data_IF_381025993436
#
_entry.id   IF_381025993436
#
_cell.length_a   1.000
_cell.length_b   1.000
_cell.length_c   1.000
_cell.angle_alpha   90.00
_cell.angle_beta   90.00
_cell.angle_gamma   90.00
#
_symmetry.space_group_name_H-M   'P 1'
#
loop_
_entity.id
_entity.type
_entity.pdbx_description
1 polymer ?
#
# COMPACT_ATOMS: atom_id res chain seq x y z
N UNK A 1 39.29 0.95 61.32
CA UNK A 1 39.80 1.27 62.48
C UNK A 1 38.77 2.09 63.50
N UNK A 2 37.75 2.29 64.39
CA UNK A 2 38.10 1.26 65.23
C UNK A 2 37.13 0.12 65.56
N UNK A 3 37.44 -1.73 66.03
CA UNK A 3 36.72 -2.44 66.39
C UNK A 3 36.35 -2.33 67.65
N UNK A 4 35.25 -2.20 68.54
CA UNK A 4 35.00 -2.73 69.52
C UNK A 4 34.24 -4.14 69.53
N UNK A 5 35.06 -4.99 70.01
CA UNK A 5 34.73 -6.83 70.31
C UNK A 5 34.06 -6.96 71.30
N UNK A 6 32.57 -7.22 71.65
CA UNK A 6 32.51 -7.02 72.73
C UNK A 6 32.23 -8.68 72.73
N UNK A 7 32.52 -9.33 74.69
CA UNK A 7 32.63 -11.26 74.34
C UNK A 7 31.49 -10.82 75.02
N UNK A 8 30.58 -12.22 74.24
CA UNK A 8 29.85 -13.17 75.05
C UNK A 8 30.29 -14.00 75.59
N UNK A 9 30.27 -14.44 77.40
CA UNK A 9 30.68 -15.42 78.02
C UNK A 9 29.22 -16.35 78.11
N UNK A 10 29.57 -17.48 78.20
CA UNK A 10 28.85 -18.29 77.81
C UNK A 10 28.39 -19.07 78.86
N UNK A 11 27.76 -19.14 79.86
CA UNK A 11 27.51 -19.71 81.30
C UNK A 11 26.05 -20.34 81.26
N UNK A 12 26.13 -21.55 81.56
CA UNK A 12 25.31 -22.81 81.37
C UNK A 12 24.18 -22.89 82.77
N UNK A 13 22.58 -22.84 82.06
CA UNK A 13 21.69 -23.50 83.17
C UNK A 13 20.40 -22.61 83.12
N UNK A 14 19.68 -23.39 82.98
CA UNK A 14 17.92 -23.23 83.31
C UNK A 14 17.31 -22.27 83.03
N UNK A 15 15.47 -22.16 82.18
CA UNK A 15 14.88 -21.69 81.41
C UNK A 15 14.58 -20.34 82.44
N UNK A 16 14.74 -19.13 82.02
CA UNK A 16 14.33 -18.09 82.72
C UNK A 16 13.25 -17.72 82.07
N UNK A 17 12.51 -17.43 81.88
CA UNK A 17 11.23 -16.29 82.15
C UNK A 17 10.92 -15.14 81.54
N UNK A 18 12.13 -14.88 81.73
CA UNK A 18 12.68 -13.19 81.66
C UNK A 18 13.47 -12.50 80.76
N UNK A 19 13.86 -13.69 79.54
CA UNK A 19 14.22 -13.31 78.65
C UNK A 19 13.31 -12.78 77.62
N UNK A 20 12.09 -13.17 77.52
CA UNK A 20 11.04 -12.98 76.76
C UNK A 20 10.45 -11.62 76.28
N UNK A 21 10.52 -11.37 77.81
CA UNK A 21 10.02 -9.46 77.81
C UNK A 21 11.31 -8.44 77.65
N UNK A 22 12.32 -8.95 77.99
CA UNK A 22 13.55 -7.98 77.33
C UNK A 22 13.73 -8.26 75.91
N UNK A 23 13.39 -9.22 75.22
CA UNK A 23 13.19 -9.48 73.72
C UNK A 23 12.14 -8.40 73.21
N UNK A 24 10.89 -9.01 73.63
CA UNK A 24 9.70 -7.97 73.40
C UNK A 24 9.97 -6.61 73.63
N UNK A 25 10.71 -6.29 74.33
CA UNK A 25 10.97 -4.89 74.82
C UNK A 25 11.74 -4.09 73.36
N UNK A 26 12.71 -4.80 73.23
CA UNK A 26 13.68 -4.38 72.56
C UNK A 26 13.10 -4.51 70.82
N UNK A 27 12.35 -5.23 70.26
CA UNK A 27 11.58 -5.73 69.57
C UNK A 27 10.69 -4.34 68.83
N UNK A 28 9.27 -3.77 70.40
CA UNK A 28 9.15 -3.32 70.32
C UNK A 28 9.69 -1.29 70.07
N UNK A 29 10.96 -1.75 71.10
CA UNK A 29 11.98 -0.68 70.64
C UNK A 29 12.58 -0.15 69.53
N UNK A 30 12.69 -1.14 68.68
CA UNK A 30 13.03 -1.39 67.22
C UNK A 30 11.86 -1.26 66.09
N UNK A 31 10.69 -1.58 66.82
CA UNK A 31 9.49 -0.94 65.58
C UNK A 31 9.58 0.29 65.60
N UNK A 32 9.86 1.13 66.93
CA UNK A 32 9.44 2.50 66.73
C UNK A 32 10.71 3.35 66.60
N UNK A 33 11.73 2.75 66.31
CA UNK A 33 12.90 3.09 65.99
C UNK A 33 12.65 4.29 64.30
N UNK A 34 12.35 5.38 64.66
CA UNK A 34 12.52 6.30 63.54
C UNK A 34 13.87 6.94 63.34
N UNK A 35 14.70 6.64 62.24
CA UNK A 35 15.96 7.28 61.86
C UNK A 35 15.94 8.47 61.03
N UNK A 36 16.49 9.55 61.49
CA UNK A 36 16.50 10.47 60.73
C UNK A 36 17.89 10.79 60.22
N UNK A 37 18.17 10.99 59.10
CA UNK A 37 19.30 11.75 58.44
C UNK A 37 20.13 12.72 59.56
N UNK A 38 21.18 12.50 59.81
CA UNK A 38 21.93 13.80 60.18
C UNK A 38 22.69 14.49 59.71
N UNK A 39 21.66 15.89 59.13
CA UNK A 39 22.29 16.72 58.11
C UNK A 39 23.00 18.26 58.67
N UNK A 40 23.55 18.97 57.95
CA UNK A 40 24.38 19.93 58.38
C UNK A 40 23.78 20.89 57.50
N UNK A 41 23.56 22.46 57.80
CA UNK A 41 23.30 22.95 56.86
C UNK A 41 24.06 24.26 56.41
N UNK A 42 24.70 23.99 55.58
CA UNK A 42 25.85 24.97 54.82
C UNK A 42 25.09 26.22 54.29
N UNK A 43 25.48 27.64 54.88
CA UNK A 43 25.03 28.55 54.27
C UNK A 43 25.99 29.59 52.99
N UNK A 44 26.18 28.54 52.20
CA UNK A 44 26.60 29.37 50.74
C UNK A 44 25.89 29.56 49.62
N UNK A 45 25.87 30.85 49.00
CA UNK A 45 24.98 30.82 48.11
C UNK A 45 24.98 30.56 47.07
N UNK A 46 26.95 30.25 46.66
CA UNK A 46 26.53 29.60 45.22
C UNK A 46 26.01 27.98 45.29
N UNK A 47 26.32 27.34 46.38
CA UNK A 47 25.66 25.80 46.51
C UNK A 47 24.15 25.67 46.64
N UNK A 48 23.68 26.62 46.96
CA UNK A 48 22.13 27.05 46.94
C UNK A 48 21.95 27.38 45.46
N UNK A 49 22.53 28.20 44.96
CA UNK A 49 22.07 28.78 43.76
C UNK A 49 22.27 27.83 42.28
N UNK A 50 23.38 26.75 42.69
CA UNK A 50 23.40 25.63 41.84
C UNK A 50 22.45 24.36 42.52
N UNK A 51 22.26 24.32 43.34
CA UNK A 51 20.86 23.29 44.00
C UNK A 51 19.88 24.05 43.38
N UNK A 52 19.32 25.23 43.18
CA UNK A 52 18.00 25.64 42.43
C UNK A 52 17.95 25.55 41.04
N UNK A 53 19.27 25.96 40.58
CA UNK A 53 19.11 25.60 38.98
C UNK A 53 18.45 24.65 38.96
N UNK A 54 19.62 23.45 39.61
CA UNK A 54 19.46 22.10 39.06
C UNK A 54 17.92 21.52 39.02
N UNK A 55 17.86 21.77 40.21
CA UNK A 55 15.88 21.55 40.75
C UNK A 55 15.37 21.76 39.80
N UNK A 56 15.12 23.11 39.46
CA UNK A 56 14.81 24.19 38.50
C UNK A 56 14.58 23.39 36.82
N UNK A 57 15.73 23.05 36.35
CA UNK A 57 15.75 22.12 35.13
C UNK A 57 15.26 20.64 35.40
N UNK A 58 15.12 19.48 36.03
CA UNK A 58 14.93 18.67 36.76
C UNK A 58 13.41 18.71 36.31
N UNK A 59 12.71 20.15 37.24
CA UNK A 59 11.25 20.53 37.00
C UNK A 59 10.68 21.10 35.17
N UNK A 60 11.76 21.40 34.93
CA UNK A 60 11.32 21.82 33.39
C UNK A 60 11.64 21.00 32.39
N UNK A 61 12.43 19.67 32.54
CA UNK A 61 12.42 18.15 32.33
C UNK A 61 11.35 17.58 32.52
N UNK A 62 10.80 17.61 33.51
CA UNK A 62 9.83 16.50 33.89
C UNK A 62 8.15 17.36 33.38
N UNK A 63 8.52 18.73 32.99
CA UNK A 63 7.67 19.09 32.55
C UNK A 63 7.29 18.69 30.82
N UNK A 64 8.37 19.10 30.18
CA UNK A 64 8.62 18.37 28.92
C UNK A 64 8.18 17.55 28.82
N UNK A 65 8.74 16.19 29.63
CA UNK A 65 8.05 15.10 29.35
C UNK A 65 6.79 14.67 29.45
N UNK A 66 6.03 15.13 30.55
CA UNK A 66 4.60 15.29 30.44
C UNK A 66 4.00 15.48 29.60
N UNK A 67 4.21 17.10 28.73
CA UNK A 67 3.17 17.60 28.55
C UNK A 67 3.83 17.47 27.24
N UNK A 68 4.82 17.74 26.71
CA UNK A 68 5.25 17.74 25.32
C UNK A 68 5.45 16.03 24.64
N UNK A 69 6.15 15.25 25.26
CA UNK A 69 5.87 13.58 25.28
C UNK A 69 4.46 13.05 25.38
N UNK A 70 3.62 13.96 26.11
CA UNK A 70 2.10 13.38 26.94
C UNK A 70 2.34 11.99 27.55
N UNK A 71 2.93 11.85 27.96
CA UNK A 71 3.59 10.67 29.26
C UNK A 71 2.40 10.34 30.14
N UNK A 72 1.63 11.29 30.58
CA UNK A 72 0.24 11.01 31.40
C UNK A 72 -0.61 10.49 30.51
N UNK A 73 -0.56 10.38 28.87
CA UNK A 73 -1.37 9.84 28.11
C UNK A 73 -1.19 8.16 28.01
N UNK A 74 -2.29 7.10 28.33
CA UNK A 74 -1.91 5.84 27.55
C UNK A 74 -1.43 5.71 26.10
N UNK A 75 -0.62 5.46 25.39
CA UNK A 75 -0.39 5.51 24.07
C UNK A 75 -1.15 3.76 23.47
N UNK A 76 -1.89 3.38 22.66
CA UNK A 76 -2.30 2.50 22.13
C UNK A 76 -1.94 2.49 20.04
N UNK A 77 -1.33 1.48 19.85
CA UNK A 77 -1.15 1.46 18.61
C UNK A 77 -2.65 1.66 17.63
N UNK A 78 -3.07 2.03 17.14
CA UNK A 78 -3.96 1.80 16.26
C UNK A 78 -4.22 0.64 15.00
N UNK A 79 -4.93 0.03 14.58
CA UNK A 79 -5.14 -0.64 13.49
C UNK A 79 -5.80 -0.05 12.14
N UNK A 80 -4.89 0.20 11.50
CA UNK A 80 -5.77 0.49 10.23
C UNK A 80 -6.21 0.19 8.96
N UNK A 81 -7.63 -0.14 9.12
CA UNK A 81 -8.67 -0.56 8.35
C UNK A 81 -8.93 0.07 6.65
N UNK A 82 -8.42 -0.55 5.97
CA UNK A 82 -8.83 0.19 4.56
C UNK A 82 -9.76 -0.78 3.61
N UNK A 83 -10.62 -0.25 3.25
CA UNK A 83 -11.37 -0.45 2.37
C UNK A 83 -10.90 -0.13 0.85
N UNK A 84 -11.05 -0.34 0.14
CA UNK A 84 -10.96 0.45 -1.20
C UNK A 84 -11.42 -0.53 -2.59
N UNK A 85 -12.16 -0.43 -4.06
CA UNK A 85 -12.67 -0.92 -4.97
C UNK A 85 -12.18 0.45 -6.10
N UNK A 86 -12.60 -0.53 -7.47
CA UNK A 86 -12.82 0.45 -8.40
C UNK A 86 -13.99 1.27 -8.64
N UNK A 87 -13.99 2.15 -9.34
CA UNK A 87 -15.09 3.37 -9.94
C UNK A 87 -15.10 3.40 -11.07
N UNK A 88 -16.43 3.92 -11.32
CA UNK A 88 -16.34 4.76 -13.04
C UNK A 88 -16.82 6.02 -12.83
N UNK A 89 -17.32 6.81 -11.64
CA UNK A 89 -18.13 8.06 -10.96
C UNK A 89 -17.34 9.34 -11.22
N UNK A 90 -15.87 9.17 -11.32
CA UNK A 90 -15.06 10.41 -11.66
C UNK A 90 -15.47 10.97 -13.18
N UNK A 91 -15.10 12.52 -13.09
CA UNK A 91 -14.76 12.86 -14.04
C UNK A 91 -13.35 13.01 -14.19
N UNK A 92 -12.39 12.95 -16.21
CA UNK A 92 -11.20 12.51 -16.50
C UNK A 92 -11.10 13.47 -17.44
N UNK A 93 -9.97 13.70 -17.88
CA UNK A 93 -9.87 14.81 -19.30
C UNK A 93 -10.07 13.45 -20.29
N UNK A 94 -10.10 13.70 -21.08
CA UNK A 94 -10.01 12.81 -22.44
C UNK A 94 -8.47 13.24 -23.02
N UNK A 95 -7.63 12.37 -23.18
CA UNK A 95 -6.48 12.19 -23.67
C UNK A 95 -6.80 11.87 -25.58
N UNK A 96 -8.33 11.87 -25.89
CA UNK A 96 -8.34 11.21 -27.36
C UNK A 96 -9.64 12.35 -27.66
N UNK A 97 -9.08 12.23 -29.10
CA UNK A 97 -10.52 13.13 -29.81
C UNK A 97 -10.97 12.35 -30.66
N UNK A 98 -12.07 12.93 -31.80
CA UNK A 98 -12.45 11.90 -33.07
C UNK A 98 -11.29 12.12 -34.00
N UNK A 99 -10.43 13.37 -33.70
CA UNK A 99 -9.14 13.12 -34.86
C UNK A 99 -8.20 12.54 -34.35
N UNK A 100 -8.15 11.56 -33.76
CA UNK A 100 -6.85 10.65 -32.65
C UNK A 100 -6.51 11.38 -31.56
N UNK A 101 -4.64 10.90 -31.10
CA UNK A 101 -4.19 11.30 -30.00
C UNK A 101 -4.52 13.28 -29.66
N UNK A 102 -4.65 13.47 -28.52
CA UNK A 102 -4.64 14.77 -28.32
C UNK A 102 -4.02 15.35 -27.48
N UNK A 103 -2.81 15.99 -27.58
CA UNK A 103 -1.74 16.25 -26.27
C UNK A 103 -2.45 17.45 -25.52
N UNK A 104 -3.20 17.70 -25.09
CA UNK A 104 -3.45 18.65 -25.07
C UNK A 104 -5.16 18.53 -24.08
N UNK A 105 -5.87 18.48 -23.35
CA UNK A 105 -7.26 18.75 -22.99
C UNK A 105 -8.43 18.92 -23.42
N UNK A 106 -8.84 17.29 -24.61
CA UNK A 106 -9.60 16.90 -25.65
C UNK A 106 -11.31 17.26 -24.88
N UNK A 107 -11.56 17.78 -24.01
CA UNK A 107 -12.71 18.16 -23.23
C UNK A 107 -12.93 16.99 -21.70
N UNK A 108 -13.75 16.62 -21.27
CA UNK A 108 -13.98 15.94 -20.04
C UNK A 108 -15.03 15.08 -20.16
N UNK A 109 -14.58 13.87 -19.91
CA UNK A 109 -16.03 12.74 -19.73
C UNK A 109 -16.14 12.56 -18.39
N UNK A 110 -17.80 12.22 -18.02
CA UNK A 110 -18.14 12.30 -16.82
C UNK A 110 -17.49 11.30 -15.89
N UNK A 111 -17.83 9.88 -16.34
CA UNK A 111 -17.40 8.91 -16.14
C UNK A 111 -16.85 7.85 -17.15
N UNK A 112 -16.12 6.68 -16.89
CA UNK A 112 -15.96 5.79 -17.22
C UNK A 112 -16.95 5.33 -18.87
N UNK A 113 -18.33 5.34 -18.16
CA UNK A 113 -18.87 4.66 -19.16
C UNK A 113 -19.45 6.05 -20.30
N UNK A 114 -18.99 7.53 -19.95
CA UNK A 114 -19.13 8.08 -21.14
C UNK A 114 -18.34 8.21 -21.76
N UNK A 115 -16.63 8.35 -21.42
CA UNK A 115 -16.06 7.94 -21.93
C UNK A 115 -15.97 6.84 -23.08
N UNK A 116 -15.87 5.50 -22.81
CA UNK A 116 -16.15 4.73 -23.46
C UNK A 116 -17.18 4.47 -24.66
N UNK A 117 -18.64 5.27 -24.16
CA UNK A 117 -19.30 5.38 -25.21
C UNK A 117 -19.44 6.35 -26.37
N UNK A 118 -18.11 7.19 -25.82
CA UNK A 118 -18.09 8.54 -26.61
C UNK A 118 -16.76 8.12 -27.65
N UNK A 119 -15.81 7.00 -27.26
CA UNK A 119 -14.61 6.42 -27.85
C UNK A 119 -15.21 5.67 -28.60
N UNK A 120 -16.42 4.79 -28.34
CA UNK A 120 -16.78 4.04 -29.49
C UNK A 120 -17.67 4.68 -30.42
N UNK A 121 -18.64 5.72 -30.43
CA UNK A 121 -19.02 6.43 -30.76
C UNK A 121 -18.04 6.97 -32.24
N UNK A 122 -16.64 7.27 -31.77
CA UNK A 122 -15.71 8.07 -32.73
C UNK A 122 -14.90 7.04 -33.55
N UNK A 123 -14.47 5.60 -33.04
CA UNK A 123 -14.56 3.97 -33.95
C UNK A 123 -15.30 3.76 -35.13
N UNK A 124 -16.53 4.00 -34.30
CA UNK A 124 -17.93 3.56 -35.60
C UNK A 124 -18.10 4.54 -36.80
N UNK A 125 -18.13 5.67 -36.07
CA UNK A 125 -17.55 6.96 -37.61
C UNK A 125 -16.66 7.09 -38.11
N UNK A 126 -15.75 6.43 -37.57
CA UNK A 126 -14.16 6.21 -38.54
C UNK A 126 -14.80 5.02 -39.73
N UNK A 127 -14.30 6.17 -41.46
CA UNK A 127 -14.22 4.87 -42.33
C UNK A 127 -13.48 3.85 -42.62
N UNK A 128 -12.62 4.15 -41.59
CA UNK A 128 -11.83 2.10 -41.66
C UNK A 128 -12.28 1.52 -40.49
N UNK A 129 -12.67 1.83 -39.64
CA UNK A 129 -13.04 1.36 -38.12
C UNK A 129 -12.08 1.66 -37.04
N UNK A 130 -10.73 2.62 -37.47
CA UNK A 130 -9.80 1.94 -36.84
C UNK A 130 -10.03 3.96 -35.84
N UNK A 131 -9.14 3.75 -34.59
CA UNK A 131 -8.95 5.00 -33.84
C UNK A 131 -8.13 4.77 -32.46
N UNK A 132 -7.60 5.38 -32.49
CA UNK A 132 -6.47 5.09 -30.96
C UNK A 132 -5.28 4.29 -30.85
N UNK A 133 -6.12 3.13 -30.46
CA UNK A 133 -5.03 1.53 -30.62
C UNK A 133 -6.23 0.33 -31.17
N UNK A 134 -7.42 1.16 -31.83
CA UNK A 134 -8.15 0.21 -32.63
C UNK A 134 -8.31 0.22 -33.76
N UNK A 135 -7.40 -1.32 -34.53
CA UNK A 135 -7.19 -1.46 -35.96
C UNK A 135 -6.60 -0.78 -36.38
N UNK A 136 -5.38 0.33 -35.24
CA UNK A 136 -4.58 1.51 -36.26
C UNK A 136 -2.89 0.66 -36.49
N UNK A 137 -2.74 0.74 -37.51
CA UNK A 137 -1.39 0.26 -38.32
C UNK A 137 -0.27 0.79 -37.24
N UNK A 138 -0.47 2.50 -37.13
CA UNK A 138 0.57 3.39 -36.69
C UNK A 138 0.53 3.28 -35.14
N UNK A 139 -0.51 2.74 -34.40
CA UNK A 139 -0.03 2.56 -32.80
C UNK A 139 1.07 1.35 -32.85
N UNK A 140 1.96 2.09 -32.23
CA UNK A 140 3.68 1.07 -31.44
C UNK A 140 3.59 1.09 -30.64
N UNK A 141 3.95 -0.19 -29.67
CA UNK A 141 4.43 -0.43 -28.51
C UNK A 141 5.75 -0.67 -28.72
N UNK A 142 6.08 -0.35 -27.06
CA UNK A 142 7.71 -0.98 -27.34
C UNK A 142 7.85 -2.17 -27.03
N UNK A 143 8.75 -2.89 -28.36
CA UNK A 143 8.65 -4.05 -28.69
C UNK A 143 9.43 -5.00 -27.66
N UNK A 144 8.66 -6.32 -27.21
CA UNK A 144 9.32 -7.20 -26.53
C UNK A 144 9.00 -8.24 -27.39
N UNK A 145 9.97 -8.74 -27.58
CA UNK A 145 10.28 -10.68 -28.45
C UNK A 145 9.07 -11.77 -27.83
N UNK A 146 8.57 -11.47 -26.62
CA UNK A 146 7.79 -12.59 -25.81
C UNK A 146 6.30 -12.07 -26.17
N UNK A 147 6.06 -10.86 -26.82
CA UNK A 147 4.88 -10.44 -27.25
C UNK A 147 4.28 -10.42 -29.07
N UNK A 148 3.49 -11.45 -29.44
CA UNK A 148 2.95 -11.71 -30.91
C UNK A 148 2.04 -10.48 -30.90
N UNK A 149 2.65 -9.74 -31.74
CA UNK A 149 2.30 -8.54 -32.28
C UNK A 149 1.18 -8.63 -33.96
N UNK A 150 -0.16 -8.70 -33.07
CA UNK A 150 -1.06 -8.66 -34.67
C UNK A 150 -2.05 -7.63 -34.27
N UNK A 151 -2.97 -7.34 -35.40
CA UNK A 151 -3.67 -6.03 -35.32
C UNK A 151 -4.59 -5.83 -33.72
N UNK A 152 -4.66 -5.13 -33.14
CA UNK A 152 -5.01 -5.07 -32.08
C UNK A 152 -6.42 -4.87 -32.45
N UNK A 153 -7.54 -5.15 -30.76
CA UNK A 153 -8.71 -5.32 -31.35
C UNK A 153 -8.74 -4.38 -30.01
N UNK A 154 -9.94 -3.37 -29.88
CA UNK A 154 -10.96 -2.53 -28.73
C UNK A 154 -11.20 -3.80 -28.20
N UNK A 155 -11.33 -3.45 -26.95
CA UNK A 155 -12.55 -4.38 -26.34
C UNK A 155 -13.78 -2.78 -25.32
N UNK A 156 -14.92 -3.17 -25.08
CA UNK A 156 -15.40 -2.42 -24.76
C UNK A 156 -16.14 -2.95 -23.63
N UNK A 157 -15.19 -2.92 -22.67
CA UNK A 157 -16.26 -4.30 -20.78
C UNK A 157 -16.52 -2.94 -19.89
N UNK A 158 -17.58 -3.54 -19.22
CA UNK A 158 -18.21 -3.21 -18.16
C UNK A 158 -17.12 -2.66 -17.15
N UNK A 159 -17.01 -1.52 -16.53
CA UNK A 159 -15.97 -0.88 -15.56
C UNK A 159 -15.66 -2.26 -14.60
N UNK A 160 -16.50 -3.19 -14.18
CA UNK A 160 -16.17 -4.14 -13.29
C UNK A 160 -15.19 -5.24 -13.76
N UNK A 161 -15.54 -5.27 -14.61
CA UNK A 161 -14.06 -6.09 -15.38
C UNK A 161 -12.95 -5.86 -15.91
N UNK A 162 -12.76 -4.56 -15.45
CA UNK A 162 -11.51 -3.65 -15.62
C UNK A 162 -10.91 -3.66 -14.26
N UNK A 163 -11.28 -4.10 -13.19
CA UNK A 163 -10.76 -4.07 -12.07
C UNK A 163 -10.98 -5.30 -11.28
N UNK A 164 -9.42 -5.60 -9.81
CA UNK A 164 -9.87 -6.22 -9.57
C UNK A 164 -8.65 -6.41 -7.89
N UNK A 165 -10.25 -6.36 -7.39
CA UNK A 165 -9.29 -6.47 -5.24
C UNK A 165 -8.40 -7.75 -5.21
N UNK A 166 -6.94 -6.97 -4.83
CA UNK A 166 -6.24 -7.66 -4.69
C UNK A 166 -5.89 -7.42 -2.95
N UNK A 167 -4.97 -8.55 -2.14
CA UNK A 167 -4.55 -8.19 -0.84
C UNK A 167 -3.92 -7.18 -0.29
N UNK A 168 -3.26 -6.88 -1.50
CA UNK A 168 -2.37 -5.18 -0.64
C UNK A 168 -2.80 -3.99 -1.92
N UNK A 169 -3.69 -4.48 -2.96
CA UNK A 169 -4.12 -2.99 -3.19
C UNK A 169 -5.17 -3.45 -4.45
N UNK A 170 -5.24 -2.84 -5.42
CA UNK A 170 -5.91 -2.88 -6.84
C UNK A 170 -5.59 -2.74 -7.99
N UNK A 171 -6.09 -4.04 -8.82
CA UNK A 171 -5.53 -3.95 -10.44
C UNK A 171 -6.69 -3.61 -11.07
N UNK A 172 -5.70 -2.89 -12.13
CA UNK A 172 -6.70 -2.36 -13.32
C UNK A 172 -6.14 -2.59 -14.41
N UNK A 173 -6.54 -3.78 -15.46
CA UNK A 173 -6.62 -4.22 -16.57
C UNK A 173 -6.57 -3.17 -17.65
N UNK A 174 -5.06 -2.91 -18.25
CA UNK A 174 -5.04 -1.83 -19.29
C UNK A 174 -4.83 -2.75 -20.76
N UNK A 175 -4.50 -3.95 -20.06
CA UNK A 175 -4.21 -4.85 -21.58
C UNK A 175 -4.37 -6.25 -21.38
N UNK A 176 -4.89 -7.24 -22.39
CA UNK A 176 -5.40 -8.66 -21.98
C UNK A 176 -5.04 -9.23 -22.99
N UNK A 177 -4.22 -10.52 -23.21
CA UNK A 177 -3.90 -11.67 -24.15
C UNK A 177 -4.98 -12.51 -23.75
N UNK A 178 -6.00 -12.93 -24.75
CA UNK A 178 -7.12 -13.99 -24.51
C UNK A 178 -6.18 -15.33 -25.98
N UNK A 179 -5.97 -16.64 -25.31
CA UNK A 179 -5.61 -17.88 -25.88
C UNK A 179 -7.38 -18.15 -25.98
N UNK A 180 -7.91 -18.34 -27.30
CA UNK A 180 -8.85 -19.38 -28.19
C UNK A 180 -7.89 -20.60 -28.22
N UNK A 181 -8.13 -21.37 -27.98
CA UNK A 181 -7.74 -22.66 -28.53
C UNK A 181 -9.12 -23.77 -29.54
N UNK A 182 -8.86 -23.67 -30.72
CA UNK A 182 -9.17 -24.56 -31.51
C UNK A 182 -8.66 -26.03 -31.37
N UNK A 183 -9.75 -27.02 -30.80
CA UNK A 183 -9.14 -28.19 -31.33
C UNK A 183 -10.01 -29.82 -31.46
N UNK A 184 -9.46 -30.43 -32.20
CA UNK A 184 -10.47 -31.67 -32.81
C UNK A 184 -9.90 -32.76 -32.59
N UNK A 185 -10.43 -33.96 -32.00
CA UNK A 185 -10.20 -35.06 -32.06
C UNK A 185 -9.79 -35.58 -33.53
N UNK A 186 -8.67 -36.34 -33.32
CA UNK A 186 -7.76 -36.96 -34.66
C UNK A 186 -7.75 -38.80 -34.62
N UNK A 187 -8.31 -39.13 -35.70
CA UNK A 187 -7.96 -40.86 -35.05
C UNK A 187 -6.65 -41.64 -35.58
N UNK A 188 -6.66 -42.61 -34.97
CA UNK A 188 -5.33 -43.15 -34.69
C UNK A 188 -3.84 -42.84 -35.96
N UNK A 189 -3.35 -42.07 -35.24
CA UNK A 189 -1.95 -42.18 -36.22
C UNK A 189 -1.09 -40.41 -36.28
N UNK A 190 -2.20 -40.06 -35.86
CA UNK A 190 -1.72 -38.25 -35.32
C UNK A 190 -1.17 -37.92 -34.79
N UNK A 191 0.34 -38.07 -34.50
CA UNK A 191 0.66 -38.35 -32.65
C UNK A 191 2.36 -36.67 -33.05
N UNK A 192 2.12 -36.08 -34.13
CA UNK A 192 2.57 -34.71 -34.25
C UNK A 192 2.14 -33.58 -35.10
N UNK A 193 3.35 -32.11 -34.55
CA UNK A 193 2.32 -30.91 -34.74
C UNK A 193 1.98 -31.26 -36.84
N UNK A 194 3.32 -31.28 -37.41
CA UNK A 194 3.15 -31.63 -38.47
C UNK A 194 2.03 -32.61 -39.07
N UNK A 195 1.40 -33.38 -38.76
CA UNK A 195 0.23 -34.63 -38.62
C UNK A 195 -1.06 -33.25 -38.25
N UNK A 196 -0.78 -32.65 -37.07
CA UNK A 196 -1.93 -31.79 -37.06
C UNK A 196 -1.93 -30.89 -38.05
N UNK A 197 -1.05 -29.80 -38.51
CA UNK A 197 -1.13 -29.10 -39.95
C UNK A 197 -1.92 -29.61 -40.94
N UNK A 198 -1.66 -30.42 -41.53
CA UNK A 198 -2.27 -31.24 -42.21
C UNK A 198 -3.51 -31.65 -42.51
N UNK A 199 -4.14 -31.88 -40.51
CA UNK A 199 -5.07 -32.67 -40.40
C UNK A 199 -6.10 -31.17 -40.85
N UNK A 200 -5.76 -29.74 -39.85
CA UNK A 200 -6.07 -29.09 -39.86
C UNK A 200 -6.71 -28.24 -41.49
N UNK A 201 -5.71 -28.16 -42.25
CA UNK A 201 -5.75 -28.48 -43.65
C UNK A 201 -7.00 -29.16 -43.93
N UNK A 202 -6.82 -30.48 -43.68
CA UNK A 202 -7.73 -31.44 -44.27
C UNK A 202 -8.95 -30.96 -43.91
N UNK A 203 -9.80 -30.28 -42.93
CA UNK A 203 -10.37 -29.57 -42.35
C UNK A 203 -11.33 -28.59 -42.74
N UNK A 204 -10.19 -28.13 -43.54
CA UNK A 204 -10.00 -26.53 -43.88
C UNK A 204 -10.53 -25.45 -42.92
N UNK A 205 -9.42 -25.45 -42.67
CA UNK A 205 -9.32 -24.91 -40.36
C UNK A 205 -7.85 -24.23 -40.92
N UNK A 206 -7.60 -22.98 -41.18
CA UNK A 206 -6.45 -22.26 -41.28
C UNK A 206 -5.60 -22.15 -39.77
N UNK A 207 -4.75 -22.31 -38.83
CA UNK A 207 -3.58 -22.09 -38.02
C UNK A 207 -2.61 -21.27 -38.35
N UNK A 208 -2.92 -19.99 -37.91
CA UNK A 208 -1.78 -18.83 -38.41
C UNK A 208 -0.20 -18.88 -37.39
N UNK A 209 -0.76 -19.83 -36.02
CA UNK A 209 0.34 -19.54 -35.41
C UNK A 209 1.08 -21.59 -35.60
N UNK A 210 0.36 -21.66 -36.15
CA UNK A 210 1.24 -23.64 -36.10
C UNK A 210 0.29 -24.15 -35.16
N UNK A 211 -0.29 -25.62 -35.20
CA UNK A 211 -1.22 -26.33 -35.00
C UNK A 211 -0.16 -27.44 -33.91
N UNK A 212 -0.61 -28.02 -32.80
CA UNK A 212 -0.35 -28.64 -32.21
C UNK A 212 -1.02 -30.31 -31.81
N UNK A 213 0.00 -31.16 -31.25
CA UNK A 213 -0.76 -31.99 -31.17
C UNK A 213 -0.95 -32.84 -29.61
N UNK A 214 -1.81 -32.54 -29.06
CA UNK A 214 -2.41 -32.56 -27.16
C UNK A 214 -3.62 -34.01 -27.13
N UNK A 215 -2.89 -34.90 -26.68
CA UNK A 215 -3.20 -36.62 -26.36
C UNK A 215 -4.58 -36.57 -26.68
N UNK A 216 -4.47 -37.11 -28.09
CA UNK A 216 -5.59 -37.67 -29.62
C UNK A 216 -6.73 -36.17 -30.14
N UNK A 217 -5.77 -34.97 -29.60
CA UNK A 217 -6.43 -34.11 -30.68
C UNK A 217 -5.24 -33.20 -31.22
N UNK A 218 -5.97 -32.21 -31.98
CA UNK A 218 -5.35 -31.54 -32.38
C UNK A 218 -5.82 -30.31 -31.95
N UNK A 219 -4.74 -28.89 -31.69
CA UNK A 219 -5.30 -28.02 -31.05
C UNK A 219 -4.40 -26.72 -32.34
N UNK A 220 -5.10 -25.41 -32.17
CA UNK A 220 -4.56 -24.19 -32.95
C UNK A 220 -4.83 -23.41 -31.44
N UNK A 221 -4.37 -22.67 -30.95
CA UNK A 221 -4.04 -21.55 -30.25
C UNK A 221 -4.21 -20.54 -30.97
N UNK A 222 -5.33 -19.46 -30.73
CA UNK A 222 -5.39 -18.19 -31.47
C UNK A 222 -5.34 -17.27 -30.41
N UNK A 223 -3.83 -16.22 -30.37
CA UNK A 223 -3.86 -15.63 -29.47
C UNK A 223 -4.18 -14.02 -30.05
N UNK A 224 -5.13 -13.88 -29.10
CA UNK A 224 -5.83 -12.45 -29.82
C UNK A 224 -5.80 -11.19 -28.70
N UNK A 225 -4.66 -10.18 -28.89
CA UNK A 225 -4.46 -8.83 -28.04
C UNK A 225 -5.41 -8.06 -28.01
N UNK A 226 -6.30 -7.64 -26.71
CA UNK A 226 -7.22 -6.83 -26.75
C UNK A 226 -6.68 -5.31 -25.36
N UNK A 227 -7.22 -3.94 -25.72
CA UNK A 227 -7.08 -3.27 -25.01
C UNK A 227 -8.51 -2.44 -24.66
N UNK A 228 -8.94 -2.63 -23.23
CA UNK A 228 -9.99 -2.23 -22.42
C UNK A 228 -9.99 -0.66 -23.11
N UNK A 229 -11.00 -0.20 -23.38
CA UNK A 229 -11.34 1.68 -24.02
C UNK A 229 -11.43 2.27 -23.06
N UNK A 230 -11.22 3.09 -22.98
CA UNK A 230 -11.06 4.25 -21.52
C UNK A 230 -10.19 3.65 -20.01
N UNK A 231 -9.77 2.76 -20.15
CA UNK A 231 -9.50 2.09 -18.52
C UNK A 231 -8.64 3.56 -17.78
N UNK A 232 -8.14 4.59 -18.54
CA UNK A 232 -7.60 5.64 -18.16
C UNK A 232 -8.81 6.74 -17.51
N UNK A 233 -10.12 6.44 -17.28
CA UNK A 233 -10.89 6.98 -17.06
C UNK A 233 -11.88 6.36 -16.07
N UNK A 234 -11.31 5.50 -15.29
CA UNK A 234 -11.57 4.24 -14.45
C UNK A 234 -10.89 5.21 -12.77
N UNK A 235 -11.82 4.87 -11.66
CA UNK A 235 -11.21 5.86 -10.86
C UNK A 235 -10.74 4.81 -9.34
N UNK A 236 -9.97 5.17 -8.85
CA UNK A 236 -9.97 4.32 -7.20
C UNK A 236 -10.59 5.34 -6.17
N UNK A 237 -11.05 4.08 -5.39
CA UNK A 237 -12.08 4.92 -4.09
C UNK A 237 -11.66 4.31 -2.95
N UNK A 238 -11.08 4.88 -1.82
CA UNK A 238 -10.71 4.56 -0.54
C UNK A 238 -11.48 4.59 0.73
N UNK A 239 -12.02 4.35 0.98
CA UNK A 239 -12.37 4.39 2.95
C UNK A 239 -11.18 3.95 3.99
N UNK A 240 -10.43 4.86 4.15
CA UNK A 240 -9.28 4.36 5.08
C UNK A 240 -10.31 4.51 6.70
N UNK A 241 -9.26 3.39 7.58
CA UNK A 241 -10.37 3.97 8.76
C UNK A 241 -9.14 3.62 9.92
N UNK A 242 -9.67 4.69 11.13
CA UNK A 242 -8.51 3.43 12.10
C UNK A 242 -9.67 2.75 13.46
N UNK A 243 -9.24 1.69 14.36
CA UNK A 243 -9.24 0.98 15.41
C UNK A 243 -8.76 0.73 16.23
N UNK A 244 -8.96 1.22 17.85
CA UNK A 244 -7.75 0.74 18.79
C UNK A 244 -8.17 -0.46 19.40
N UNK A 245 -7.76 -1.09 20.53
CA UNK A 245 -8.43 -1.47 21.72
C UNK A 245 -9.57 -1.02 22.23
N UNK A 246 -9.50 0.10 22.31
CA UNK A 246 -10.48 1.43 23.00
C UNK A 246 -11.37 1.70 22.43
N UNK A 247 -11.50 1.57 21.18
CA UNK A 247 -13.02 1.81 20.27
C UNK A 247 -14.15 1.04 20.65
N UNK A 248 -14.40 0.16 21.54
CA UNK A 248 -15.75 -0.55 22.09
C UNK A 248 -15.50 0.17 23.23
N UNK A 249 -14.90 1.04 23.74
CA UNK A 249 -15.47 2.22 25.16
C UNK A 249 -14.97 3.82 24.76
N UNK A 250 -14.49 4.12 23.69
CA UNK A 250 -13.81 5.66 23.28
C UNK A 250 -14.68 5.86 21.75
N UNK A 251 -15.86 6.71 21.38
CA UNK A 251 -15.40 6.93 19.96
C UNK A 251 -14.71 7.58 19.84
N UNK A 252 -13.43 8.05 19.74
CA UNK A 252 -12.18 8.50 19.55
C UNK A 252 -11.42 7.52 19.40
N UNK A 253 -11.38 6.19 19.72
CA UNK A 253 -10.86 5.18 19.46
C UNK A 253 -10.94 4.49 18.19
N UNK A 254 -12.22 5.14 17.54
CA UNK A 254 -12.21 4.42 16.22
C UNK A 254 -12.59 5.78 15.35
N UNK A 255 -12.17 6.25 13.79
CA UNK A 255 -12.82 6.79 12.55
C UNK A 255 -12.75 6.62 11.50
N UNK A 256 -13.22 6.82 11.03
CA UNK A 256 -13.87 6.72 9.25
C UNK A 256 -13.02 8.08 8.85
N UNK A 257 -12.14 7.85 7.62
CA UNK A 257 -12.09 8.59 6.82
C UNK A 257 -11.01 9.75 7.52
N UNK A 258 -9.77 9.14 8.22
CA UNK A 258 -8.70 10.41 8.93
C UNK A 258 -7.83 11.06 7.07
N UNK A 259 -7.69 12.00 7.73
CA UNK A 259 -6.52 12.52 6.83
C UNK A 259 -5.72 11.57 6.57
N UNK A 260 -5.73 11.77 4.57
CA UNK A 260 -4.76 11.02 4.05
C UNK A 260 -4.37 11.78 2.78
N UNK A 261 -2.64 11.21 3.16
CA UNK A 261 -1.62 11.53 2.75
C UNK A 261 -0.83 10.76 1.22
N UNK A 262 -0.88 10.93 0.23
CA UNK A 262 -0.17 10.12 -1.18
C UNK A 262 0.68 10.49 -0.86
N UNK A 263 2.15 9.96 -0.56
CA UNK A 263 3.64 10.16 -0.79
C UNK A 263 4.68 9.55 -1.70
N UNK A 264 5.16 10.16 -2.35
CA UNK A 264 6.65 8.94 -3.08
C UNK A 264 7.14 8.01 -2.52
N UNK A 265 7.26 6.88 -2.97
CA UNK A 265 8.01 5.90 -1.30
C UNK A 265 9.39 6.06 -1.49
N UNK A 266 10.05 6.54 -1.98
CA UNK A 266 11.51 7.23 -1.83
C UNK A 266 11.72 8.50 -1.47
N UNK A 267 10.48 9.47 -0.31
CA UNK A 267 10.17 10.15 -0.18
C UNK A 267 10.60 10.20 1.90
N UNK A 268 11.25 9.04 2.43
CA UNK A 268 10.93 8.35 3.49
C UNK A 268 12.47 9.47 4.35
N UNK A 269 13.04 10.22 3.33
CA UNK A 269 14.40 11.03 4.32
C UNK A 269 14.76 12.73 3.57
N UNK A 270 14.14 13.74 4.31
CA UNK A 270 15.22 15.02 4.59
C UNK A 270 15.17 15.64 3.38
N UNK A 271 14.28 16.18 2.91
CA UNK A 271 14.56 17.86 2.37
C UNK A 271 13.70 18.56 1.76
N UNK A 272 13.24 19.85 2.01
CA UNK A 272 12.45 20.89 1.95
C UNK A 272 12.18 20.92 0.37
N UNK A 273 10.99 20.11 0.07
CA UNK A 273 9.95 20.35 -0.96
C UNK A 273 9.10 19.12 -0.83
N UNK A 274 7.58 19.58 -1.16
CA UNK A 274 6.47 18.73 -0.01
C UNK A 274 6.38 17.27 -1.08
N UNK A 275 7.12 16.34 -0.20
CA UNK A 275 6.46 14.99 -0.83
C UNK A 275 5.40 14.54 -1.33
N UNK A 276 4.93 15.19 -0.18
CA UNK A 276 3.29 14.64 -0.40
C UNK A 276 2.62 15.32 -1.71
N UNK A 277 1.83 14.48 -2.59
CA UNK A 277 1.77 14.55 -3.59
C UNK A 277 0.37 14.87 -3.88
N UNK A 278 -0.63 14.38 -2.88
CA UNK A 278 -2.07 14.87 -2.47
C UNK A 278 -2.50 14.54 -1.44
N UNK A 279 -3.28 15.62 -0.30
CA UNK A 279 -3.96 15.78 0.92
C UNK A 279 -4.75 15.68 0.78
N UNK A 280 -5.52 14.20 1.11
CA UNK A 280 -6.87 14.83 1.36
C UNK A 280 -7.65 14.86 3.11
N UNK A 281 -8.68 15.75 3.20
CA UNK A 281 -8.81 16.02 4.04
C UNK A 281 -9.51 15.08 4.91
N UNK A 282 -9.70 15.20 6.75
CA UNK A 282 -10.79 14.00 7.17
C UNK A 282 -12.20 14.11 6.77
N UNK A 283 -12.48 13.19 6.70
CA UNK A 283 -14.17 13.22 6.68
C UNK A 283 -14.65 13.10 5.13
N UNK A 284 -13.55 13.59 4.37
CA UNK A 284 -13.91 13.19 2.46
C UNK A 284 -13.57 11.98 2.24
N UNK A 285 -14.03 11.25 1.15
CA UNK A 285 -13.76 9.83 0.47
C UNK A 285 -13.18 10.38 -0.44
N UNK A 286 -12.16 9.17 0.07
CA UNK A 286 -11.03 9.45 -1.56
C UNK A 286 -11.33 8.94 -2.95
N UNK A 287 -11.44 9.34 -3.74
CA UNK A 287 -11.90 9.45 -5.26
C UNK A 287 -10.68 9.85 -6.06
N UNK A 288 -10.16 9.29 -6.89
CA UNK A 288 -9.21 9.32 -7.73
C UNK A 288 -9.06 9.25 -8.76
N UNK A 289 -9.36 9.76 -10.12
CA UNK A 289 -9.29 8.78 -11.38
C UNK A 289 -8.13 8.82 -11.64
N UNK A 290 -7.51 6.99 -12.41
CA UNK A 290 -6.48 6.95 -12.60
C UNK A 290 -5.34 8.03 -13.82
N UNK A 291 -6.32 8.64 -14.51
CA UNK A 291 -5.83 9.32 -15.23
C UNK A 291 -5.01 10.63 -14.41
N UNK A 292 -5.61 10.93 -13.54
CA UNK A 292 -4.70 12.39 -12.47
C UNK A 292 -4.07 11.51 -11.69
N UNK A 293 -4.32 10.02 -11.39
CA UNK A 293 -2.49 9.90 -10.66
C UNK A 293 -1.39 9.49 -11.71
N UNK A 294 -1.61 9.01 -12.81
CA UNK A 294 -0.35 8.81 -13.92
C UNK A 294 -0.13 10.24 -14.31
N UNK A 295 -0.77 11.48 -14.43
CA UNK A 295 -0.31 12.85 -14.61
C UNK A 295 0.02 13.55 -13.47
N UNK A 296 -0.44 13.03 -12.50
CA UNK A 296 0.64 13.80 -10.76
C UNK A 296 2.13 12.36 -10.67
N UNK A 297 1.94 11.59 -11.20
CA UNK A 297 3.13 10.47 -11.39
C UNK A 297 4.17 11.14 -12.64
N UNK A 298 3.74 11.77 -13.23
CA UNK A 298 4.80 11.42 -14.69
C UNK A 298 4.44 10.07 -15.46
N UNK A 299 3.47 9.31 -15.27
CA UNK A 299 3.22 8.14 -16.04
C UNK A 299 2.23 8.38 -17.23
N UNK A 300 2.83 7.84 -18.25
CA UNK A 300 2.20 7.89 -20.09
C UNK A 300 1.99 6.39 -19.99
N UNK A 301 0.67 6.30 -20.12
CA UNK A 301 0.39 4.50 -20.53
C UNK A 301 1.21 4.41 -21.99
N UNK A 302 1.06 5.13 -22.98
CA UNK A 302 1.75 4.87 -24.12
C UNK A 302 3.07 5.23 -24.87
N UNK A 303 3.26 5.80 -23.61
CA UNK A 303 4.92 5.73 -23.49
C UNK A 303 5.90 4.78 -23.39
N UNK A 304 7.30 5.09 -23.50
CA UNK A 304 8.09 3.82 -23.13
C UNK A 304 8.46 3.67 -21.67
N UNK A 305 7.90 2.53 -21.04
CA UNK A 305 7.86 2.08 -19.64
C UNK A 305 9.14 2.72 -18.78
N UNK A 306 10.49 2.53 -19.56
CA UNK A 306 11.87 2.56 -18.83
C UNK A 306 12.48 3.72 -18.98
N UNK A 307 11.53 5.45 -19.70
CA UNK A 307 11.86 6.76 -19.95
C UNK A 307 10.87 7.28 -18.45
N UNK A 308 9.61 6.71 -17.96
CA UNK A 308 9.13 7.11 -16.98
C UNK A 308 9.67 7.26 -15.83
N UNK A 309 8.93 8.45 -14.83
CA UNK A 309 9.33 8.48 -13.52
C UNK A 309 8.22 7.21 -12.37
N UNK A 310 8.81 6.31 -12.76
CA UNK A 310 8.46 5.15 -11.79
C UNK A 310 7.91 3.60 -12.69
N UNK A 311 8.47 3.53 -13.89
CA UNK A 311 8.51 2.47 -14.69
C UNK A 311 9.44 1.58 -14.51
N UNK A 312 10.66 1.85 -13.22
CA UNK A 312 11.63 0.89 -12.71
C UNK A 312 10.64 -0.40 -11.80
N UNK A 313 9.68 -0.27 -11.87
CA UNK A 313 8.93 -1.66 -10.82
C UNK A 313 8.08 -2.52 -12.00
N UNK A 314 7.83 -1.70 -13.31
CA UNK A 314 6.51 -2.75 -13.91
C UNK A 314 7.11 -3.52 -15.06
N UNK A 315 7.76 -3.71 -15.24
CA UNK A 315 8.42 -4.73 -16.25
C UNK A 315 8.64 -5.80 -15.53
N UNK A 316 7.59 -6.51 -15.36
CA UNK A 316 7.74 -7.65 -14.63
C UNK A 316 8.43 -9.07 -16.04
N UNK A 317 8.48 -9.03 -17.02
CA UNK A 317 8.71 -9.80 -17.67
C UNK A 317 10.36 -9.89 -18.00
N UNK A 318 11.52 -9.15 -17.60
CA UNK A 318 12.70 -9.19 -17.32
C UNK A 318 13.76 -8.31 -16.48
N UNK A 319 13.05 -7.54 -15.59
CA UNK A 319 13.91 -6.66 -14.84
C UNK A 319 15.10 -5.63 -15.37
N UNK A 320 14.69 -5.43 -17.05
CA UNK A 320 16.00 -4.08 -17.52
C UNK A 320 14.76 -3.20 -18.20
N UNK A 321 15.38 -2.00 -17.48
CA UNK A 321 15.07 -1.02 -18.56
C UNK A 321 16.47 -0.83 -19.40
#
# INVERSE_FOLDING_TARGET
MGRTTQFFAKAPGGPSKCSAWGQMALDFLQIHHFRTAKTVQIKDWRLGSLYWSAVTLIWAYVGWSLFLSRTYMESVPAVGTHMHWGGNWQASDLRWSAAGKCDADCGTAGTYESASSLMYGWLNSSATGSFAYCNNSNYDFVWSPEFGYGPYFCTFQPFEELWTKMTEGLFFTTSMSSTKSKCFDVSGGVHTSDACDTAFAAANLSCAAGSYYRVGTCCCDEVAYTFPVAAEHMSMEFEHGFSSSYAQHIPSGKAYLPRIIFRLKSCIEKKLGSCDILEVPQGILVTLPLQALFKLLAIDLDDESCTQNGGKATDFVDGKC
#
